data_IF_971724365341
#
_entry.id   IF_971724365341
#
_cell.length_a   1.000
_cell.length_b   1.000
_cell.length_c   1.000
_cell.angle_alpha   90.00
_cell.angle_beta   90.00
_cell.angle_gamma   90.00
#
_symmetry.space_group_name_H-M   'P 1'
#
loop_
_entity.id
_entity.type
_entity.pdbx_description
1 polymer ?
#
# COMPACT_ATOMS: atom_id res chain seq x y z
N UNK A 1 -13.67 18.24 -24.56
CA UNK A 1 -13.02 17.62 -23.20
C UNK A 1 -12.11 16.27 -23.31
N UNK A 2 -11.30 16.01 -23.30
CA UNK A 2 -11.00 14.72 -23.56
C UNK A 2 -10.74 13.86 -22.58
N UNK A 3 -11.79 12.90 -22.48
CA UNK A 3 -11.61 11.72 -21.39
C UNK A 3 -10.45 11.10 -21.75
N UNK A 4 -9.41 11.17 -20.34
CA UNK A 4 -8.17 10.42 -20.37
C UNK A 4 -8.42 9.05 -19.85
N UNK A 5 -8.81 7.99 -20.88
CA UNK A 5 -9.09 6.59 -20.52
C UNK A 5 -7.50 6.43 -19.76
N UNK A 6 -8.14 5.69 -18.69
CA UNK A 6 -6.86 5.23 -17.57
C UNK A 6 -7.20 3.66 -17.55
N UNK A 7 -6.10 3.09 -17.62
CA UNK A 7 -6.29 1.27 -17.83
C UNK A 7 -5.07 1.10 -16.79
N UNK A 8 -5.45 0.13 -15.27
CA UNK A 8 -4.69 -0.16 -14.54
C UNK A 8 -4.74 -1.52 -14.46
N UNK A 9 -3.51 -1.81 -14.21
CA UNK A 9 -3.62 -3.24 -14.85
C UNK A 9 -2.48 -3.68 -13.26
N UNK A 10 -2.32 -4.96 -13.49
CA UNK A 10 -1.22 -5.91 -12.44
C UNK A 10 0.51 -5.01 -12.45
N UNK A 11 1.15 -4.66 -11.45
CA UNK A 11 2.46 -4.51 -11.93
C UNK A 11 3.70 -5.74 -12.37
N UNK A 12 4.33 -5.88 -13.34
CA UNK A 12 5.14 -6.69 -13.98
C UNK A 12 6.39 -6.06 -13.48
N UNK A 13 7.32 -7.30 -13.39
CA UNK A 13 8.93 -6.48 -13.28
C UNK A 13 9.79 -5.72 -14.23
N UNK A 14 9.08 -5.19 -15.32
CA UNK A 14 9.16 -4.21 -16.34
C UNK A 14 8.77 -3.14 -15.61
N UNK A 15 8.04 -3.26 -14.89
CA UNK A 15 7.33 -1.44 -14.32
C UNK A 15 8.50 -1.05 -13.51
N UNK A 16 9.72 -1.74 -12.65
CA UNK A 16 10.03 -1.59 -12.00
C UNK A 16 11.07 -0.22 -11.76
N UNK A 17 11.96 -0.07 -13.08
CA UNK A 17 12.22 1.81 -13.13
C UNK A 17 11.20 2.64 -13.37
N UNK A 18 10.29 2.55 -14.25
CA UNK A 18 9.36 3.85 -14.05
C UNK A 18 8.76 4.15 -12.95
N UNK A 19 8.61 3.20 -12.05
CA UNK A 19 7.98 3.41 -10.63
C UNK A 19 9.22 4.20 -9.64
N UNK A 20 10.15 3.23 -9.86
CA UNK A 20 11.28 3.96 -8.84
C UNK A 20 11.33 5.49 -9.39
N UNK A 21 11.64 5.73 -10.50
CA UNK A 21 11.33 7.21 -10.82
C UNK A 21 10.33 8.14 -10.59
N UNK A 22 9.21 7.49 -10.82
CA UNK A 22 8.08 8.07 -9.66
C UNK A 22 8.65 8.40 -8.48
N UNK A 23 8.74 7.42 -7.58
CA UNK A 23 8.98 7.39 -6.16
C UNK A 23 10.28 8.97 -6.06
N UNK A 24 11.02 8.45 -7.08
CA UNK A 24 12.29 9.83 -7.12
C UNK A 24 11.36 11.51 -6.76
N UNK A 25 10.50 11.16 -7.75
CA UNK A 25 9.99 12.82 -8.17
C UNK A 25 9.01 13.14 -7.04
N UNK A 26 8.42 11.97 -6.47
CA UNK A 26 7.32 12.32 -5.62
C UNK A 26 7.73 12.65 -4.28
N UNK A 27 8.56 11.83 -3.48
CA UNK A 27 9.60 11.61 -2.29
C UNK A 27 10.60 11.98 -2.25
N UNK A 28 11.56 12.26 -2.85
CA UNK A 28 12.85 12.68 -3.45
C UNK A 28 13.76 11.37 -2.68
N UNK A 29 14.97 12.01 -2.37
CA UNK A 29 16.08 11.01 -1.48
C UNK A 29 15.61 10.46 0.11
N UNK A 30 14.82 11.47 0.77
CA UNK A 30 14.27 11.09 2.29
C UNK A 30 13.19 10.01 2.27
N UNK A 31 12.67 9.51 1.08
CA UNK A 31 12.18 8.06 1.21
C UNK A 31 12.54 7.31 1.81
N UNK A 32 14.24 7.34 1.66
CA UNK A 32 14.59 5.90 2.44
C UNK A 32 14.61 5.56 4.11
N UNK A 33 14.43 6.97 4.92
CA UNK A 33 14.24 6.90 5.76
C UNK A 33 12.77 6.40 6.95
N UNK A 34 11.72 6.74 5.61
CA UNK A 34 10.06 6.11 6.48
C UNK A 34 10.39 5.35 6.74
N UNK A 35 9.85 4.99 7.62
CA UNK A 35 9.61 3.55 8.49
C UNK A 35 8.93 2.57 7.64
N UNK A 36 7.72 3.05 6.97
CA UNK A 36 7.40 1.68 6.08
C UNK A 36 8.28 1.43 5.09
N UNK A 37 9.21 2.03 4.77
CA UNK A 37 10.32 1.90 3.68
C UNK A 37 11.05 0.80 4.35
N UNK A 38 11.14 0.98 5.36
CA UNK A 38 12.73 -0.04 6.66
C UNK A 38 11.77 -1.14 6.56
N UNK A 39 10.40 -1.63 6.63
CA UNK A 39 9.52 -3.04 6.70
C UNK A 39 9.93 -3.25 5.51
N UNK A 40 9.62 -2.82 3.92
CA UNK A 40 9.89 -3.10 2.67
C UNK A 40 11.15 -3.28 2.26
N UNK A 41 12.22 -3.00 2.99
CA UNK A 41 13.61 -3.63 2.39
C UNK A 41 14.01 -4.47 2.93
N UNK A 42 13.14 -5.58 4.10
CA UNK A 42 13.13 -7.22 4.13
C UNK A 42 12.42 -7.93 3.43
N UNK A 43 11.41 -7.22 2.55
CA UNK A 43 10.96 -8.56 2.23
C UNK A 43 9.99 -7.52 0.31
N UNK A 44 10.30 -8.37 -0.65
CA UNK A 44 9.88 -7.25 -1.77
C UNK A 44 8.33 -7.22 -1.60
N UNK A 45 7.64 -6.22 -2.50
CA UNK A 45 6.29 -6.05 -2.83
C UNK A 45 6.04 -7.39 -3.67
N UNK A 46 4.58 -7.70 -3.24
CA UNK A 46 4.04 -8.65 -4.14
C UNK A 46 3.45 -8.20 -5.57
N UNK A 47 4.01 -8.71 -6.52
CA UNK A 47 3.55 -8.61 -7.80
C UNK A 47 2.16 -8.51 -8.18
N UNK A 48 1.39 -9.63 -7.76
CA UNK A 48 0.00 -10.05 -8.07
C UNK A 48 -0.84 -9.22 -6.87
N UNK A 49 -0.61 -8.54 -6.29
CA UNK A 49 -0.79 -7.25 -5.16
C UNK A 49 -0.64 -6.08 -5.97
N UNK A 50 0.02 -5.95 -6.57
CA UNK A 50 0.31 -4.13 -6.93
C UNK A 50 0.14 -3.85 -8.39
N UNK A 51 -0.54 -2.76 -8.84
CA UNK A 51 -1.00 -2.48 -9.76
C UNK A 51 -0.41 -1.07 -10.25
N UNK A 52 -0.56 -0.73 -11.67
CA UNK A 52 0.19 0.45 -12.28
C UNK A 52 -1.43 1.15 -12.90
N UNK A 53 -1.18 2.35 -12.97
CA UNK A 53 -2.88 3.24 -13.36
C UNK A 53 -1.39 4.18 -15.01
N UNK A 54 -2.10 3.76 -16.18
CA UNK A 54 -1.43 4.12 -17.27
C UNK A 54 -2.05 5.18 -17.91
N UNK A 55 -2.02 6.09 -18.49
CA UNK A 55 -2.66 7.29 -19.84
C UNK A 55 -1.99 6.59 -21.50
N UNK A 56 -2.35 6.03 -21.87
CA UNK A 56 -1.63 5.27 -23.07
C UNK A 56 -0.28 3.96 -22.52
N UNK A 57 0.35 4.72 -22.88
CA UNK A 57 2.01 4.01 -22.57
C UNK A 57 2.34 4.76 -20.67
N UNK A 58 2.41 6.02 -20.85
CA UNK A 58 2.35 6.54 -19.69
C UNK A 58 1.95 6.06 -18.53
N UNK A 59 3.05 5.73 -17.69
CA UNK A 59 2.55 5.25 -16.01
C UNK A 59 2.38 6.48 -15.42
N UNK A 60 0.87 6.69 -14.57
CA UNK A 60 0.57 7.59 -14.37
C UNK A 60 1.12 7.43 -12.77
N UNK A 61 0.58 6.21 -12.06
CA UNK A 61 0.44 6.02 -10.97
C UNK A 61 0.97 4.62 -10.43
N UNK A 62 0.79 4.47 -9.22
CA UNK A 62 1.19 3.01 -8.79
C UNK A 62 0.52 2.55 -6.90
N UNK A 63 0.21 1.33 -6.96
CA UNK A 63 -0.02 1.01 -5.44
C UNK A 63 0.86 -0.22 -5.67
N UNK A 64 1.64 -0.45 -4.67
CA UNK A 64 2.08 -1.65 -4.24
C UNK A 64 1.96 -1.98 -2.58
N UNK A 65 1.62 -3.14 -2.80
CA UNK A 65 1.07 -3.98 -1.51
C UNK A 65 2.71 -5.11 -1.15
N UNK A 66 2.75 -5.22 0.25
CA UNK A 66 3.58 -5.72 0.60
C UNK A 66 3.25 -6.97 1.79
N UNK A 67 3.92 -8.26 1.80
CA UNK A 67 3.46 -9.37 2.86
C UNK A 67 4.06 -8.81 4.21
N UNK A 68 3.64 -8.61 5.22
CA UNK A 68 4.27 -8.21 6.66
C UNK A 68 3.08 -9.39 7.33
N UNK A 69 4.05 -9.34 9.12
CA UNK A 69 2.89 -9.95 10.06
C UNK A 69 2.96 -8.64 11.18
N UNK A 70 1.75 -8.73 11.60
CA UNK A 70 1.35 -8.39 12.88
C UNK A 70 1.92 -9.18 14.06
N UNK A 71 2.65 -8.91 14.81
CA UNK A 71 3.09 -10.18 15.79
C UNK A 71 2.51 -11.75 15.33
N UNK A 72 2.14 -12.33 15.68
CA UNK A 72 1.64 -13.51 14.68
C UNK A 72 0.98 -13.96 13.38
N UNK A 73 0.05 -13.10 12.82
CA UNK A 73 -1.10 -12.25 12.51
C UNK A 73 -0.35 -12.32 10.63
N UNK A 74 -0.61 -12.29 9.80
CA UNK A 74 -0.23 -11.95 8.34
C UNK A 74 -1.36 -11.05 8.03
N UNK A 75 -0.44 -9.80 7.92
CA UNK A 75 -1.30 -8.93 7.23
C UNK A 75 -0.63 -8.25 5.61
N UNK A 76 -0.83 -7.46 5.05
CA UNK A 76 -0.52 -6.50 4.07
C UNK A 76 -0.05 -5.04 4.27
N UNK A 77 1.16 -4.48 4.01
CA UNK A 77 1.17 -2.94 3.89
C UNK A 77 0.98 -2.51 3.05
N UNK A 78 0.17 -1.26 2.56
CA UNK A 78 0.32 -0.66 1.52
C UNK A 78 1.19 0.46 1.70
N UNK A 79 1.72 0.80 0.49
CA UNK A 79 2.03 1.74 0.13
C UNK A 79 3.59 1.52 -0.30
N UNK A 80 4.28 2.39 -1.64
CA UNK A 80 3.45 3.57 -1.43
C UNK A 80 2.38 3.28 -2.55
N UNK A 81 1.38 4.79 -2.01
CA UNK A 81 0.39 4.89 -3.04
C UNK A 81 0.93 6.18 -3.85
N UNK A 82 1.53 6.18 -5.13
CA UNK A 82 1.75 7.37 -5.42
C UNK A 82 1.25 7.76 -7.59
N UNK A 83 1.19 8.79 -7.09
CA UNK A 83 0.65 9.38 -8.59
C UNK A 83 1.74 10.67 -9.19
N UNK A 84 1.68 10.80 -10.64
CA UNK A 84 2.54 11.88 -11.27
C UNK A 84 1.74 12.94 -10.75
N UNK A 85 2.05 13.86 -10.10
CA UNK A 85 1.80 15.89 -9.52
C UNK A 85 0.44 15.98 -10.93
N UNK A 86 0.36 16.26 -11.95
CA UNK A 86 -0.38 16.61 -13.18
C UNK A 86 -1.73 15.67 -12.91
N UNK A 87 -1.77 14.62 -12.28
CA UNK A 87 -2.66 13.51 -12.11
C UNK A 87 -3.39 12.97 -10.82
N UNK A 88 -3.52 13.80 -10.12
CA UNK A 88 -3.70 13.92 -8.93
C UNK A 88 -5.30 14.97 -8.66
N UNK A 89 -5.98 14.44 -7.14
CA UNK A 89 -7.29 14.53 -7.10
C UNK A 89 -7.87 14.31 -8.86
N UNK A 90 -8.19 13.41 -9.41
CA UNK A 90 -8.93 13.07 -10.54
C UNK A 90 -9.21 11.81 -10.08
N UNK A 91 -9.30 11.13 -9.22
CA UNK A 91 -9.93 10.08 -9.21
C UNK A 91 -9.01 8.14 -8.85
N UNK A 92 -7.95 8.38 -9.55
CA UNK A 92 -6.98 7.60 -10.21
C UNK A 92 -6.18 7.45 -8.76
N UNK A 93 -5.85 7.31 -7.77
CA UNK A 93 -5.30 6.92 -6.10
C UNK A 93 -6.63 5.63 -5.35
N UNK A 94 -8.01 6.69 -6.14
CA UNK A 94 -8.87 5.76 -5.32
C UNK A 94 -9.08 4.85 -6.20
N UNK A 95 -9.36 4.78 -7.85
CA UNK A 95 -9.55 3.70 -8.36
C UNK A 95 -8.07 2.76 -8.23
N UNK A 96 -7.10 2.97 -7.98
CA UNK A 96 -5.85 1.92 -7.54
C UNK A 96 -5.99 1.57 -6.17
N UNK A 97 -6.83 2.36 -5.02
CA UNK A 97 -6.80 1.63 -4.19
C UNK A 97 -7.97 0.32 -3.96
N UNK A 98 -9.28 1.03 -4.50
CA UNK A 98 -10.44 0.41 -5.09
C UNK A 98 -9.93 -1.43 -5.56
N UNK A 99 -9.29 -1.43 -6.64
CA UNK A 99 -8.86 -2.43 -7.74
C UNK A 99 -7.73 -3.55 -6.31
N UNK A 100 -6.39 -2.47 -5.59
CA UNK A 100 -5.98 -3.43 -4.63
C UNK A 100 -6.44 -4.36 -3.40
N UNK A 101 -7.50 -3.40 -2.83
CA UNK A 101 -8.18 -3.96 -1.94
C UNK A 101 -9.07 -4.96 -2.76
N UNK A 102 -10.14 -4.87 -3.50
CA UNK A 102 -10.85 -5.76 -4.15
C UNK A 102 -9.80 -6.99 -4.75
N UNK A 103 -9.09 -7.08 -5.28
CA UNK A 103 -8.19 -8.32 -5.66
C UNK A 103 -7.31 -8.86 -4.05
N UNK A 104 -7.01 -8.35 -3.22
CA UNK A 104 -6.16 -8.51 -1.80
C UNK A 104 -7.18 -9.95 -1.33
N UNK A 105 -8.62 -9.26 -1.32
CA UNK A 105 -9.97 -9.91 -0.72
C UNK A 105 -9.67 -10.90 -1.36
N UNK A 106 -10.23 -11.26 -3.14
CA UNK A 106 -10.40 -12.36 -3.51
C UNK A 106 -8.90 -12.99 -3.29
N UNK A 107 -8.11 -12.69 -3.16
CA UNK A 107 -6.78 -13.44 -3.11
C UNK A 107 -6.25 -14.38 -1.71
N UNK A 108 -7.40 -14.02 -0.80
CA UNK A 108 -7.87 -14.59 0.60
C UNK A 108 -7.14 -13.81 1.71
N UNK A 109 -6.42 -12.49 1.41
CA UNK A 109 -6.10 -11.47 2.59
C UNK A 109 -6.91 -11.16 3.29
N UNK A 110 -6.66 -10.79 4.60
CA UNK A 110 -7.71 -10.29 5.87
C UNK A 110 -7.58 -9.27 6.38
N UNK A 111 -6.31 -8.67 6.13
CA UNK A 111 -5.84 -6.88 6.76
C UNK A 111 -5.08 -6.74 5.97
N UNK A 112 -5.49 -4.67 6.01
CA UNK A 112 -3.98 -4.36 5.15
C UNK A 112 -3.78 -3.04 6.30
N UNK A 113 -2.46 -2.74 6.54
CA UNK A 113 -2.10 -1.50 7.24
C UNK A 113 -1.85 -0.38 6.58
N UNK A 114 -1.59 0.62 7.30
CA UNK A 114 -1.05 1.31 6.35
C UNK A 114 -0.51 2.57 7.08
N UNK A 115 0.11 3.49 6.56
CA UNK A 115 0.51 4.99 6.70
C UNK A 115 0.18 6.44 6.27
N UNK A 116 -0.84 6.97 6.49
CA UNK A 116 -1.21 7.63 5.55
C UNK A 116 -2.27 8.44 5.99
N UNK A 117 -3.12 9.29 5.49
CA UNK A 117 -4.01 10.71 5.56
C UNK A 117 -5.42 9.73 5.90
N UNK A 118 -5.74 9.75 7.03
CA UNK A 118 -7.28 9.17 7.31
C UNK A 118 -8.15 9.79 6.74
N UNK A 119 -8.46 10.95 6.56
CA UNK A 119 -9.35 11.40 5.73
C UNK A 119 -9.92 10.37 4.23
N UNK A 120 -8.60 10.58 3.68
CA UNK A 120 -8.54 10.00 2.56
C UNK A 120 -8.96 8.45 2.48
N UNK A 121 -8.21 7.90 3.63
CA UNK A 121 -8.07 6.12 2.94
C UNK A 121 -9.58 5.76 3.97
N UNK A 122 -10.42 6.26 4.79
CA UNK A 122 -11.43 6.41 5.29
C UNK A 122 -12.45 6.25 4.26
N UNK A 123 -12.38 6.81 3.06
CA UNK A 123 -13.34 6.30 1.85
C UNK A 123 -13.31 4.90 1.82
N UNK A 124 -12.54 4.43 2.08
CA UNK A 124 -12.50 3.02 1.42
C UNK A 124 -12.31 2.09 2.49
N UNK A 125 -12.64 2.75 3.83
CA UNK A 125 -13.32 1.77 5.08
C UNK A 125 -11.76 1.69 5.96
N UNK A 126 -10.78 2.48 6.14
CA UNK A 126 -9.89 2.92 7.03
C UNK A 126 -9.95 2.89 7.79
N UNK A 127 -9.28 2.64 9.14
CA UNK A 127 -9.61 3.26 10.59
C UNK A 127 -8.48 3.31 11.27
N UNK A 128 -8.59 4.41 11.82
CA UNK A 128 -7.29 4.35 13.43
C UNK A 128 -6.81 3.07 13.85
N UNK A 129 -5.93 2.62 13.99
CA UNK A 129 -5.19 1.76 14.49
C UNK A 129 -5.00 1.66 16.23
N UNK A 130 -6.29 1.34 16.89
CA UNK A 130 -5.85 1.66 18.68
C UNK A 130 -4.43 2.03 18.87
N UNK A 131 -4.19 2.48 19.83
CA UNK A 131 -3.06 2.90 20.47
C UNK A 131 -2.46 1.52 20.99
N UNK A 132 -0.98 1.47 21.12
CA UNK A 132 -0.87 0.39 21.79
C UNK A 132 -0.99 -0.87 21.37
N UNK A 133 -1.57 -1.38 19.95
CA UNK A 133 -1.53 -2.75 19.44
C UNK A 133 -0.87 -2.68 18.77
N UNK A 134 -0.27 -2.12 17.70
CA UNK A 134 0.49 -2.12 16.76
C UNK A 134 1.87 -1.52 16.63
N UNK A 135 2.93 -1.88 16.50
CA UNK A 135 4.17 -1.64 16.69
C UNK A 135 4.94 -1.68 15.58
N UNK A 136 5.16 -0.05 14.46
CA UNK A 136 5.87 0.37 13.20
C UNK A 136 7.50 0.30 14.37
N UNK A 137 8.73 -0.53 13.44
CA UNK A 137 10.16 -0.48 13.34
C UNK A 137 10.63 1.03 13.72
N UNK A 138 9.63 2.11 13.74
CA UNK A 138 10.30 3.21 13.85
C UNK A 138 9.49 4.09 14.15
N UNK A 139 9.32 5.58 14.17
CA UNK A 139 8.60 6.65 14.55
C UNK A 139 7.39 6.60 13.24
N UNK A 140 6.08 6.78 13.91
CA UNK A 140 4.94 6.91 13.33
C UNK A 140 3.94 7.95 13.98
N UNK A 141 3.12 8.84 13.11
CA UNK A 141 2.65 9.73 13.75
C UNK A 141 1.31 8.20 14.24
N UNK A 142 0.73 8.26 15.70
CA UNK A 142 -0.31 7.48 15.96
C UNK A 142 -1.55 7.46 14.77
N UNK A 143 -1.60 8.75 14.39
CA UNK A 143 -2.78 9.41 14.13
C UNK A 143 -3.39 9.16 12.46
N UNK A 144 -1.87 8.28 11.58
CA UNK A 144 -2.09 8.28 10.99
C UNK A 144 -1.41 6.91 10.47
N UNK A 145 -1.95 5.82 11.26
CA UNK A 145 -1.50 4.21 11.10
C UNK A 145 -2.82 3.57 11.06
N UNK A 146 -3.36 3.12 10.07
CA UNK A 146 -4.79 2.62 9.88
C UNK A 146 -4.88 1.51 9.59
N UNK A 147 -6.07 0.69 9.72
CA UNK A 147 -6.27 -0.73 9.39
C UNK A 147 -7.34 -1.04 8.67
N UNK A 148 -7.86 -1.62 7.69
CA UNK A 148 -8.92 -2.09 6.95
C UNK A 148 -9.14 -3.69 7.18
N UNK A 149 -9.86 -3.94 7.88
CA UNK A 149 -10.61 -5.89 7.60
C UNK A 149 -10.94 -5.78 6.25
N UNK A 150 -10.51 -6.86 5.61
CA UNK A 150 -10.80 -7.14 4.45
C UNK A 150 -11.97 -8.07 4.65
N UNK A 151 -12.00 -8.92 5.37
CA UNK A 151 -12.95 -9.92 6.75
C UNK A 151 -13.53 -9.17 7.73
N UNK A 152 -14.43 -9.28 8.15
CA UNK A 152 -15.50 -8.38 9.57
C UNK A 152 -14.51 -9.54 10.49
N UNK A 153 -14.16 -8.75 11.58
CA UNK A 153 -13.79 -9.10 12.10
C UNK A 153 -11.94 -9.92 12.47
N UNK A 154 -11.23 -9.56 11.57
CA UNK A 154 -9.74 -10.10 10.45
C UNK A 154 -8.89 -9.29 12.13
N UNK A 155 -9.15 -8.30 12.61
CA UNK A 155 -8.15 -7.37 13.45
C UNK A 155 -8.40 -7.59 14.70
N UNK A 156 -9.65 -8.55 15.48
CA UNK A 156 -9.72 -8.30 16.47
C UNK A 156 -8.93 -9.55 16.95
N UNK A 157 -8.20 -8.97 18.38
CA UNK A 157 -7.27 -9.77 19.20
C UNK A 157 -6.08 -9.61 18.48
N UNK A 158 -5.41 -9.16 16.93
CA UNK A 158 -4.54 -8.83 16.46
C UNK A 158 -3.15 -7.55 17.17
N UNK A 159 -2.21 -7.81 17.50
CA UNK A 159 -1.51 -6.83 18.23
C UNK A 159 0.00 -7.28 18.29
N UNK A 160 0.68 -6.80 17.91
CA UNK A 160 2.01 -6.48 17.93
C UNK A 160 3.11 -6.17 17.22
N UNK A 161 4.60 -6.05 17.07
CA UNK A 161 5.47 -5.72 16.06
C UNK A 161 4.85 -5.80 14.47
N UNK A 162 5.09 -5.37 13.74
CA UNK A 162 5.18 -5.22 12.26
C UNK A 162 6.58 -5.40 11.54
N UNK A 163 6.55 -6.88 10.99
CA UNK A 163 7.41 -7.35 10.82
C UNK A 163 7.49 -8.00 9.04
N UNK A 164 8.56 -7.69 8.59
CA UNK A 164 8.47 -8.58 7.01
C UNK A 164 7.65 -9.64 7.36
N UNK A 165 7.07 -10.49 6.16
CA UNK A 165 6.98 -11.90 6.29
C UNK A 165 7.65 -12.58 5.20
N UNK A 166 8.88 -13.18 5.48
CA UNK A 166 9.49 -13.73 4.64
C UNK A 166 8.92 -15.06 4.05
N UNK A 167 9.12 -15.06 2.78
CA UNK A 167 8.34 -16.36 2.43
C UNK A 167 9.20 -17.77 3.08
N UNK A 168 8.77 -18.70 3.35
CA UNK A 168 9.35 -19.46 3.94
C UNK A 168 9.99 -20.61 3.23
N UNK A 169 11.51 -20.58 3.24
CA UNK A 169 12.12 -21.34 2.48
C UNK A 169 12.02 -22.47 2.74
N UNK A 170 11.71 -22.98 1.63
CA UNK A 170 11.32 -24.66 1.35
C UNK A 170 12.78 -25.56 0.46
#
# INVERSE_FOLDING_TARGET
MTDLSITILPETEDDALAIERLHERTFGPGRFARTAFRIREGVAHDLGLSFTARIGTLLVGSIRLSPVRIGETKALLLGPLTLEPPFRDRGIGLALLQRALANAKERGHTLIILVGDEPYYARVGFKRVPRGRVEMPGPVDPMRLLVVELIEGAFEGVKGAVLPDWPEQT
#
